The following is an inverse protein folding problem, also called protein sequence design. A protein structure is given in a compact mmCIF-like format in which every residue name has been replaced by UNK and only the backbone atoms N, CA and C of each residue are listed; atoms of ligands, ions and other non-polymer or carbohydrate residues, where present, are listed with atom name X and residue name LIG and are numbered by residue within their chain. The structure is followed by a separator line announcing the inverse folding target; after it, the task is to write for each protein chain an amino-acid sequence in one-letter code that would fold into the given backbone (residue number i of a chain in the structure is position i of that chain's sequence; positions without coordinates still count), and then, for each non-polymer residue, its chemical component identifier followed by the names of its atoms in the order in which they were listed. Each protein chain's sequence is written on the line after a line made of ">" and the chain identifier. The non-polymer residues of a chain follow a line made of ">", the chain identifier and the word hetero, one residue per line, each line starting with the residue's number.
data_IF_413160879132
#
_entry.id   IF_413160879132
#
_cell.length_a   1.000
_cell.length_b   1.000
_cell.length_c   1.000
_cell.angle_alpha   90.00
_cell.angle_beta   90.00
_cell.angle_gamma   90.00
#
_symmetry.space_group_name_H-M   'P 1'
#
loop_
_entity.id
_entity.type
_entity.pdbx_description
1 polymer ?
#
# COMPACT_ATOMS: atom_id res chain seq x y z
N UNK A 1 -12.71 54.90 -32.30
CA UNK A 1 -13.68 54.49 -32.60
C UNK A 1 -13.82 54.46 -34.34
N UNK A 2 -13.67 53.02 -34.57
CA UNK A 2 -13.94 53.01 -35.95
C UNK A 2 -14.06 51.17 -36.06
N UNK A 3 -14.79 50.63 -36.48
CA UNK A 3 -15.18 49.05 -36.34
C UNK A 3 -14.68 48.90 -38.13
N UNK A 4 -14.91 47.73 -37.85
CA UNK A 4 -14.89 46.50 -39.51
C UNK A 4 -13.92 45.33 -39.50
N UNK A 5 -13.99 44.13 -38.83
CA UNK A 5 -14.65 42.83 -39.19
C UNK A 5 -13.82 42.24 -40.39
N UNK A 6 -12.96 41.26 -40.42
CA UNK A 6 -12.56 40.38 -41.49
C UNK A 6 -13.38 39.50 -41.01
N UNK A 7 -13.70 38.86 -42.18
CA UNK A 7 -14.77 37.57 -42.66
C UNK A 7 -13.60 36.44 -42.01
N UNK A 8 -14.40 35.46 -41.32
CA UNK A 8 -14.27 33.76 -41.90
C UNK A 8 -14.19 33.18 -43.42
N UNK A 9 -13.85 32.39 -43.59
CA UNK A 9 -14.18 31.45 -44.73
C UNK A 9 -13.65 29.78 -44.19
N UNK A 10 -14.74 29.69 -43.79
CA UNK A 10 -14.60 28.14 -43.65
C UNK A 10 -15.13 27.47 -45.02
N UNK A 11 -14.09 26.75 -45.09
CA UNK A 11 -14.13 25.97 -46.70
C UNK A 11 -14.41 24.97 -46.06
N UNK A 12 -15.79 24.23 -46.54
CA UNK A 12 -16.29 22.72 -46.23
C UNK A 12 -16.01 21.71 -47.58
N UNK A 13 -14.71 21.00 -48.08
CA UNK A 13 -14.68 20.23 -48.51
C UNK A 13 -15.12 18.69 -48.25
N UNK A 14 -16.46 18.35 -48.03
CA UNK A 14 -16.22 16.79 -47.87
C UNK A 14 -16.00 16.16 -49.31
N UNK A 15 -15.03 14.90 -49.26
CA UNK A 15 -15.03 14.17 -50.14
C UNK A 15 -14.57 12.88 -49.21
N UNK A 16 -15.31 12.20 -49.48
CA UNK A 16 -15.39 10.74 -49.00
C UNK A 16 -14.93 10.03 -50.89
N UNK A 17 -13.73 9.14 -50.07
CA UNK A 17 -12.50 7.77 -50.91
C UNK A 17 -12.49 6.88 -49.91
N UNK A 18 -13.44 5.84 -49.68
CA UNK A 18 -13.50 5.21 -49.32
C UNK A 18 -11.76 4.02 -49.94
N UNK A 19 -11.09 3.70 -48.89
CA UNK A 19 -10.16 2.65 -49.35
C UNK A 19 -10.02 1.41 -48.28
N UNK A 20 -10.49 0.72 -49.05
CA UNK A 20 -10.24 -1.08 -48.27
C UNK A 20 -8.98 -1.19 -47.35
N UNK A 21 -9.12 -1.64 -45.86
CA UNK A 21 -7.75 -1.92 -45.45
C UNK A 21 -8.13 -3.49 -45.23
N UNK A 22 -7.13 -4.19 -45.64
CA UNK A 22 -7.24 -5.92 -45.23
C UNK A 22 -7.28 -5.57 -43.84
N UNK A 23 -8.33 -6.60 -43.39
CA UNK A 23 -8.07 -6.83 -41.79
C UNK A 23 -7.56 -7.99 -42.15
N UNK A 24 -6.13 -7.80 -41.44
CA UNK A 24 -5.81 -9.39 -40.93
C UNK A 24 -6.29 -9.72 -39.25
N UNK A 25 -7.34 -10.46 -39.32
CA UNK A 25 -7.49 -11.29 -38.26
C UNK A 25 -6.54 -11.92 -37.40
N UNK A 26 -5.60 -11.65 -36.86
CA UNK A 26 -5.11 -12.86 -35.84
C UNK A 26 -5.92 -12.49 -34.35
N UNK A 27 -7.24 -13.09 -33.90
CA UNK A 27 -7.47 -13.17 -32.97
C UNK A 27 -6.78 -13.79 -31.62
N UNK A 28 -6.37 -13.37 -31.24
CA UNK A 28 -6.23 -13.84 -29.39
C UNK A 28 -7.37 -13.01 -28.86
N UNK A 29 -8.09 -13.44 -28.03
CA UNK A 29 -9.22 -12.94 -26.97
C UNK A 29 -8.63 -12.85 -26.26
N UNK A 30 -8.65 -11.54 -25.74
CA UNK A 30 -7.81 -10.86 -24.83
C UNK A 30 -8.99 -10.99 -23.81
N UNK A 31 -9.35 -11.88 -22.88
CA UNK A 31 -10.08 -11.49 -21.84
C UNK A 31 -10.02 -10.27 -20.90
N UNK A 32 -11.01 -9.51 -20.94
CA UNK A 32 -11.26 -8.16 -20.00
C UNK A 32 -10.94 -8.00 -18.58
N UNK A 33 -10.86 -9.72 -18.31
CA UNK A 33 -10.91 -9.75 -16.59
C UNK A 33 -9.76 -10.35 -15.77
N UNK A 34 -8.36 -10.15 -16.36
CA UNK A 34 -7.29 -10.95 -16.05
C UNK A 34 -6.66 -10.04 -15.48
N UNK A 35 -6.58 -8.94 -13.93
CA UNK A 35 -5.44 -8.65 -13.62
C UNK A 35 -3.85 -9.58 -13.78
N UNK A 36 -3.00 -8.58 -14.15
CA UNK A 36 -1.81 -8.88 -14.60
C UNK A 36 -1.25 -9.61 -13.17
N UNK A 37 -1.01 -10.95 -13.18
CA UNK A 37 0.06 -11.88 -12.18
C UNK A 37 1.29 -11.06 -11.74
N UNK A 38 1.47 -11.03 -10.57
CA UNK A 38 2.69 -9.88 -10.00
C UNK A 38 3.55 -10.90 -10.38
N UNK A 39 4.24 -9.93 -11.60
CA UNK A 39 5.69 -10.64 -12.24
C UNK A 39 6.92 -11.17 -11.12
N UNK A 40 7.41 -12.27 -11.04
CA UNK A 40 8.02 -12.73 -10.31
C UNK A 40 9.42 -12.37 -10.03
N UNK A 41 9.95 -11.27 -9.68
CA UNK A 41 11.27 -10.19 -9.70
C UNK A 41 12.55 -11.44 -9.83
N UNK A 42 13.54 -11.51 -11.08
CA UNK A 42 14.24 -12.11 -10.94
C UNK A 42 15.59 -11.97 -10.16
N UNK A 43 15.86 -13.05 -10.03
CA UNK A 43 17.42 -13.43 -8.77
C UNK A 43 18.23 -11.88 -8.67
N UNK A 44 18.25 -11.09 -10.11
CA UNK A 44 19.71 -9.96 -10.19
C UNK A 44 18.64 -8.80 -9.50
N UNK A 45 17.63 -8.35 -10.35
CA UNK A 45 17.03 -7.31 -9.52
C UNK A 45 16.54 -7.63 -8.66
N UNK A 46 16.20 -8.57 -7.71
CA UNK A 46 16.54 -8.58 -6.18
C UNK A 46 18.01 -8.33 -5.44
N UNK A 47 18.88 -8.60 -5.74
CA UNK A 47 20.47 -8.25 -5.76
C UNK A 47 20.47 -6.56 -5.77
N UNK A 48 20.25 -5.85 -6.91
CA UNK A 48 20.38 -4.66 -7.26
C UNK A 48 19.37 -4.05 -6.33
N UNK A 49 18.54 -4.10 -5.91
CA UNK A 49 17.57 -3.85 -4.97
C UNK A 49 17.88 -4.04 -3.66
N UNK A 50 18.18 -4.95 -3.27
CA UNK A 50 19.33 -5.11 -1.85
C UNK A 50 20.62 -4.45 -1.88
N UNK A 51 21.19 -3.93 -2.94
CA UNK A 51 22.19 -2.77 -3.25
C UNK A 51 21.97 -1.36 -2.85
N UNK A 52 21.13 -0.92 -3.92
CA UNK A 52 20.25 0.20 -3.71
C UNK A 52 19.62 0.75 -2.19
N UNK A 53 19.07 -0.59 -1.36
CA UNK A 53 18.63 -0.23 -0.43
C UNK A 53 19.69 0.19 1.07
N UNK A 54 20.98 -0.53 0.54
CA UNK A 54 22.08 -0.51 1.57
C UNK A 54 22.85 0.97 1.29
N UNK A 55 22.58 1.55 0.23
CA UNK A 55 23.25 2.86 -0.62
C UNK A 55 22.24 4.31 -0.18
N UNK A 56 20.64 3.41 -0.13
CA UNK A 56 20.09 4.77 0.61
C UNK A 56 20.51 5.32 1.63
N UNK A 57 20.37 6.47 1.95
CA UNK A 57 20.17 7.63 3.39
C UNK A 57 19.58 6.72 4.37
N UNK A 58 20.02 6.66 5.44
CA UNK A 58 19.52 6.19 6.58
C UNK A 58 18.05 7.09 6.67
N UNK A 59 17.70 8.04 6.77
CA UNK A 59 16.24 8.29 6.69
C UNK A 59 15.39 7.66 5.56
N UNK A 60 15.62 7.50 4.59
CA UNK A 60 15.13 6.36 3.62
C UNK A 60 14.84 5.48 3.44
N UNK A 61 15.76 4.93 3.95
CA UNK A 61 15.88 3.29 4.43
C UNK A 61 15.03 3.28 5.59
N UNK A 62 15.44 4.41 6.79
CA UNK A 62 13.96 3.96 7.79
C UNK A 62 12.71 3.69 7.63
N UNK A 63 12.76 4.54 6.66
CA UNK A 63 11.34 4.79 6.00
C UNK A 63 10.64 3.99 5.47
N UNK A 64 11.48 3.49 4.93
CA UNK A 64 10.50 2.08 3.64
C UNK A 64 11.08 0.89 4.15
N UNK A 65 11.84 0.58 5.62
CA UNK A 65 11.79 -1.19 6.22
C UNK A 65 10.82 -0.79 7.53
N UNK A 66 10.72 0.45 8.12
CA UNK A 66 10.17 0.98 9.51
C UNK A 66 8.72 1.28 9.03
N UNK A 67 9.03 2.45 9.06
CA UNK A 67 7.01 3.46 8.95
C UNK A 67 6.67 3.00 7.94
N UNK A 68 7.01 2.83 6.53
CA UNK A 68 5.80 2.11 5.84
C UNK A 68 5.83 0.75 5.67
N UNK A 69 6.29 -0.13 6.53
CA UNK A 69 6.79 -1.35 6.11
C UNK A 69 5.49 -2.12 6.02
N UNK A 70 4.39 -1.72 6.83
CA UNK A 70 3.44 -2.83 6.45
C UNK A 70 2.25 -2.55 5.24
N UNK A 71 2.64 -1.16 5.41
CA UNK A 71 1.30 -0.12 3.99
C UNK A 71 1.73 -0.13 2.83
N UNK A 72 2.89 -0.63 2.70
CA UNK A 72 3.88 -0.15 0.88
C UNK A 72 3.46 -1.32 0.76
N UNK A 73 3.11 -1.31 -0.65
CA UNK A 73 2.88 -2.56 -2.11
C UNK A 73 4.21 -3.19 -2.07
N UNK A 74 4.38 -4.20 -2.44
CA UNK A 74 5.31 -4.48 -3.57
C UNK A 74 5.79 -3.72 -4.73
N UNK A 75 5.01 -3.52 -5.44
CA UNK A 75 5.08 -2.68 -6.81
C UNK A 75 5.92 -1.02 -6.39
N UNK A 76 4.97 -0.50 -5.58
CA UNK A 76 5.51 1.30 -4.38
C UNK A 76 6.89 0.83 -4.32
N UNK A 77 7.44 -0.19 -3.30
CA UNK A 77 8.84 -0.61 -2.70
C UNK A 77 9.37 -0.64 -3.66
N UNK A 78 9.18 -1.45 -4.91
CA UNK A 78 10.15 -1.70 -6.12
C UNK A 78 10.15 0.06 -6.75
N UNK A 79 9.46 0.91 -7.12
CA UNK A 79 9.40 1.99 -7.73
C UNK A 79 10.60 2.79 -6.87
N UNK A 80 9.99 3.02 -5.79
CA UNK A 80 10.41 4.03 -4.56
C UNK A 80 12.43 3.52 -5.23
N UNK A 81 12.67 2.00 -4.90
CA UNK A 81 14.21 1.70 -5.03
C UNK A 81 14.14 1.77 -6.62
N UNK A 82 13.93 2.30 -7.36
CA UNK A 82 14.36 2.75 -8.88
C UNK A 82 14.95 4.38 -9.09
N UNK A 83 14.14 5.05 -8.25
CA UNK A 83 14.49 6.45 -7.99
C UNK A 83 15.66 6.88 -7.98
N UNK A 84 16.46 7.42 -8.95
CA UNK A 84 18.01 7.83 -8.65
C UNK A 84 18.30 9.04 -7.35
N UNK A 85 17.40 9.98 -7.72
CA UNK A 85 17.55 11.19 -7.09
C UNK A 85 17.11 11.25 -5.32
N UNK A 86 17.17 11.92 -4.44
CA UNK A 86 16.60 12.53 -3.50
C UNK A 86 15.02 13.22 -3.48
N UNK A 87 15.35 14.48 -4.49
CA UNK A 87 14.17 15.34 -5.21
C UNK A 87 13.04 14.42 -5.46
N UNK A 88 13.50 13.43 -5.88
CA UNK A 88 12.55 11.96 -6.62
C UNK A 88 11.74 11.51 -5.63
N UNK A 89 12.69 11.33 -4.56
CA UNK A 89 12.27 10.05 -3.20
C UNK A 89 11.20 10.49 -2.26
N UNK A 90 11.68 12.13 -2.42
CA UNK A 90 10.48 13.02 -2.01
C UNK A 90 9.40 13.07 -1.89
N UNK A 91 9.46 13.62 -3.33
CA UNK A 91 8.19 13.56 -4.23
C UNK A 91 7.08 12.55 -4.32
N UNK A 92 7.68 11.22 -4.34
CA UNK A 92 7.40 9.82 -3.72
C UNK A 92 6.65 9.65 -2.86
N UNK A 93 7.24 10.23 -1.51
CA UNK A 93 6.92 10.15 0.18
C UNK A 93 5.69 10.99 0.18
N UNK A 94 5.94 12.15 -0.66
CA UNK A 94 4.60 13.28 -0.57
C UNK A 94 3.61 12.52 -1.30
N UNK A 95 3.72 11.95 -2.13
CA UNK A 95 2.69 11.43 -3.49
C UNK A 95 2.14 10.53 -2.98
N UNK A 96 2.75 9.37 -1.81
CA UNK A 96 2.18 8.09 -1.28
C UNK A 96 1.23 8.69 -0.06
N UNK A 97 1.89 9.63 0.71
CA UNK A 97 0.50 9.74 1.60
C UNK A 97 -0.22 10.38 1.08
N UNK A 98 -0.41 10.92 0.52
CA UNK A 98 -1.39 12.14 -0.20
C UNK A 98 -2.62 11.24 -0.61
N UNK A 99 -2.50 10.16 -1.44
CA UNK A 99 -2.97 9.29 -2.20
C UNK A 99 -4.05 8.85 -1.02
N UNK A 100 -3.56 8.25 0.30
CA UNK A 100 -3.95 7.47 1.04
C UNK A 100 -4.92 8.83 2.38
N UNK A 101 -4.64 10.03 2.17
CA UNK A 101 -5.20 10.89 3.07
C UNK A 101 -6.49 10.33 2.24
N UNK A 102 -7.87 10.90 4.06
CA UNK A 102 -8.93 10.32 3.22
C UNK A 102 -9.71 11.74 2.53
N UNK A 103 -8.93 13.15 3.29
CA UNK A 103 -8.91 14.37 3.53
C UNK A 103 -7.93 15.31 2.52
N UNK A 104 -7.58 14.97 1.30
CA UNK A 104 -6.61 15.76 0.62
C UNK A 104 -6.20 17.26 0.55
N UNK A 105 -7.77 17.42 0.82
CA UNK A 105 -7.93 19.18 1.04
C UNK A 105 -7.34 19.76 2.39
N UNK A 106 -7.15 18.84 3.09
CA UNK A 106 -6.12 19.23 4.79
C UNK A 106 -5.00 19.64 4.54
N UNK A 107 -4.41 20.30 5.11
CA UNK A 107 -2.58 20.53 5.04
C UNK A 107 -2.23 19.61 5.74
N UNK A 108 -3.17 19.35 6.24
CA UNK A 108 -2.44 17.77 7.16
C UNK A 108 -2.89 16.53 6.81
N UNK A 109 -2.27 15.91 6.74
CA UNK A 109 -2.72 14.12 6.00
C UNK A 109 -2.82 13.58 7.43
N UNK A 110 -4.26 13.53 7.38
CA UNK A 110 -5.16 12.50 8.60
C UNK A 110 -4.15 10.78 8.23
N UNK A 111 -4.54 9.76 7.56
CA UNK A 111 -3.67 9.01 7.38
C UNK A 111 -2.60 8.93 7.79
N UNK A 112 -1.43 9.97 7.46
CA UNK A 112 0.05 9.60 7.90
C UNK A 112 0.23 10.21 9.52
N UNK A 113 -0.51 10.93 9.79
CA UNK A 113 -0.82 10.98 11.45
C UNK A 113 -1.40 9.69 12.30
N UNK A 114 -2.71 9.22 11.59
CA UNK A 114 -3.16 7.99 12.75
C UNK A 114 -1.96 7.16 12.51
N UNK A 115 -1.45 6.79 11.18
CA UNK A 115 -0.24 5.84 11.20
C UNK A 115 0.81 5.70 12.02
N UNK A 116 1.58 7.66 12.51
CA UNK A 116 2.52 7.09 12.99
C UNK A 116 2.08 7.17 14.51
N UNK A 117 0.90 7.61 14.93
CA UNK A 117 0.23 7.45 16.51
C UNK A 117 -0.17 5.70 16.67
N UNK A 118 -0.41 5.41 15.82
CA UNK A 118 0.01 3.56 15.70
C UNK A 118 0.90 2.82 15.75
N UNK A 119 2.05 3.88 15.42
CA UNK A 119 3.69 3.01 15.58
C UNK A 119 3.97 3.10 17.02
N UNK A 120 3.94 4.91 17.01
CA UNK A 120 4.08 5.03 18.88
C UNK A 120 3.25 4.67 19.38
N UNK A 121 2.10 4.17 19.95
CA UNK A 121 1.02 3.14 20.56
C UNK A 121 1.80 2.06 20.10
N UNK A 122 2.14 1.50 19.38
CA UNK A 122 2.08 -0.14 19.12
C UNK A 122 3.61 -0.22 20.07
N UNK A 123 4.72 0.85 19.90
CA UNK A 123 6.01 0.63 20.68
C UNK A 123 5.96 0.61 22.02
N UNK A 124 4.57 1.55 22.79
CA UNK A 124 4.66 1.69 23.98
C UNK A 124 4.25 0.54 24.68
N UNK A 125 3.13 -0.02 23.63
CA UNK A 125 2.70 -0.94 25.12
C UNK A 125 2.56 -2.76 24.49
N UNK A 126 3.03 -2.36 23.29
CA UNK A 126 3.15 -4.47 22.73
C UNK A 126 4.21 -4.66 22.53
N UNK A 127 6.07 -3.27 23.03
CA UNK A 127 7.15 -4.04 23.00
C UNK A 127 7.47 -4.91 24.08
N UNK A 128 8.03 -5.94 24.10
CA UNK A 128 8.50 -7.33 24.25
C UNK A 128 10.00 -7.98 24.05
N UNK A 129 10.89 -6.83 24.23
CA UNK A 129 12.38 -7.41 23.78
C UNK A 129 12.60 -7.02 22.60
N UNK A 130 11.39 -7.11 21.51
CA UNK A 130 11.82 -5.88 20.27
C UNK A 130 10.99 -5.07 20.72
N UNK A 131 10.90 -4.13 19.15
CA UNK A 131 10.08 -3.19 19.09
C UNK A 131 8.72 -3.16 18.93
N UNK A 132 7.79 -2.81 19.59
CA UNK A 132 6.06 -2.77 19.80
C UNK A 132 5.81 -3.07 18.31
N UNK A 133 6.06 -2.46 16.86
CA UNK A 133 6.02 -2.63 15.79
C UNK A 133 6.47 -3.82 15.09
N UNK A 134 7.37 -4.36 15.49
CA UNK A 134 7.91 -5.71 14.98
C UNK A 134 7.37 -7.01 15.70
N UNK A 135 6.11 -6.51 16.64
CA UNK A 135 5.04 -7.63 17.23
C UNK A 135 4.36 -7.84 16.46
N UNK A 136 3.69 -9.19 16.38
CA UNK A 136 2.11 -9.08 15.86
C UNK A 136 1.33 -8.60 15.83
N UNK A 137 1.19 -8.35 17.15
CA UNK A 137 0.32 -7.72 17.95
C UNK A 137 0.54 -6.44 17.32
N UNK A 138 1.12 -5.78 17.39
CA UNK A 138 1.62 -4.18 16.68
C UNK A 138 1.44 -3.98 15.52
N UNK A 139 2.10 -5.23 14.68
CA UNK A 139 1.63 -5.32 13.13
C UNK A 139 -0.12 -5.07 13.01
N UNK A 140 -1.00 -5.69 13.72
CA UNK A 140 -2.23 -5.96 13.55
C UNK A 140 -3.00 -4.45 14.04
N UNK A 141 -2.03 -4.10 15.15
CA UNK A 141 -2.88 -2.48 15.08
C UNK A 141 -2.67 -1.72 14.41
N UNK A 142 -0.95 -1.36 13.67
CA UNK A 142 -0.97 -0.79 12.62
C UNK A 142 -1.63 -0.65 11.70
N UNK A 143 -1.77 -2.08 11.15
CA UNK A 143 -2.66 -2.34 10.04
C UNK A 143 -4.07 -2.00 10.24
N UNK A 144 -5.12 -2.19 11.35
CA UNK A 144 -6.47 -2.44 10.96
C UNK A 144 -6.84 -1.33 12.54
N UNK A 145 -5.63 -0.77 12.91
CA UNK A 145 -6.03 0.08 13.89
C UNK A 145 -6.14 -0.61 15.37
N UNK A 146 -7.31 -0.13 16.69
CA UNK A 146 -7.50 -0.39 17.76
C UNK A 146 -9.07 -1.60 17.82
N UNK A 147 -9.27 -2.46 18.05
CA UNK A 147 -10.05 -3.64 17.88
C UNK A 147 -11.19 -3.02 18.59
N UNK A 148 -11.85 -3.31 18.19
CA UNK A 148 -13.71 -3.30 18.83
C UNK A 148 -13.26 -3.78 20.26
N UNK A 149 -13.23 -5.51 20.37
CA UNK A 149 -13.40 -6.01 21.05
C UNK A 149 -11.96 -6.70 21.34
N UNK A 150 -12.09 -6.73 22.56
CA UNK A 150 -10.67 -7.56 22.67
C UNK A 150 -10.79 -8.66 24.48
N UNK A 151 -10.85 -9.62 24.01
CA UNK A 151 -11.03 -10.86 24.85
C UNK A 151 -9.46 -11.37 25.70
N UNK A 152 -9.09 -11.01 26.80
CA UNK A 152 -7.33 -11.39 27.46
C UNK A 152 -7.87 -12.65 27.92
N UNK A 153 -6.75 -13.34 28.25
CA UNK A 153 -6.52 -14.99 29.45
C UNK A 153 -5.22 -14.32 29.64
N UNK A 154 -4.70 -13.36 30.67
CA UNK A 154 -3.20 -12.97 30.74
C UNK A 154 -2.95 -14.51 32.14
N UNK A 155 -3.43 -15.23 32.60
CA UNK A 155 -2.94 -15.95 33.45
C UNK A 155 -2.40 -17.46 31.96
N UNK A 156 -2.56 -17.74 31.51
CA UNK A 156 -3.36 -18.82 30.68
C UNK A 156 -4.00 -19.91 31.69
N UNK A 157 -3.51 -20.99 31.09
CA UNK A 157 -4.36 -22.68 32.24
C UNK A 157 -5.43 -23.34 31.45
N UNK A 158 -6.10 -23.81 32.33
CA UNK A 158 -7.18 -24.97 31.28
C UNK A 158 -8.16 -23.85 30.20
N UNK A 159 -7.88 -23.94 29.37
CA UNK A 159 -9.02 -23.62 28.30
C UNK A 159 -9.85 -24.97 27.85
N UNK A 160 -11.18 -25.09 28.04
CA UNK A 160 -12.36 -25.53 27.25
C UNK A 160 -12.24 -25.39 26.07
N UNK A 161 -12.07 -25.74 24.99
CA UNK A 161 -11.96 -25.36 23.44
C UNK A 161 -13.36 -25.81 23.35
N UNK A 162 -14.31 -24.89 22.62
CA UNK A 162 -15.80 -25.14 21.85
C UNK A 162 -15.77 -26.12 20.90
N UNK A 163 -16.79 -27.38 20.46
CA UNK A 163 -16.69 -28.26 19.98
C UNK A 163 -16.10 -27.82 18.42
N UNK A 164 -16.17 -26.76 18.17
CA UNK A 164 -15.90 -26.24 16.67
C UNK A 164 -14.42 -26.34 16.19
N UNK A 165 -14.08 -26.45 17.40
CA UNK A 165 -12.28 -26.33 17.72
C UNK A 165 -11.96 -27.57 17.94
N UNK A 166 -12.59 -28.64 17.67
CA UNK A 166 -12.35 -29.97 18.41
C UNK A 166 -12.01 -30.59 19.46
N UNK A 167 -12.71 -29.48 20.86
CA UNK A 167 -13.63 -29.73 21.70
C UNK A 167 -12.54 -30.15 22.87
N UNK A 168 -12.64 -30.28 24.19
CA UNK A 168 -11.61 -30.78 25.40
C UNK A 168 -10.92 -29.91 26.05
N UNK A 169 -10.24 -30.30 27.09
CA UNK A 169 -9.56 -28.99 27.47
C UNK A 169 -8.21 -29.03 27.56
N UNK A 170 -7.54 -27.54 26.95
CA UNK A 170 -5.96 -27.92 27.22
C UNK A 170 -5.40 -27.19 27.80
N UNK A 171 -4.24 -26.76 28.04
CA UNK A 171 -3.35 -25.78 29.08
C UNK A 171 -3.21 -24.75 27.66
N UNK A 172 -3.09 -23.66 28.60
CA UNK A 172 -3.11 -22.59 27.03
C UNK A 172 -1.63 -21.50 27.84
N UNK A 173 -0.92 -21.29 27.18
CA UNK A 173 -0.26 -19.74 27.33
C UNK A 173 -1.35 -18.74 27.68
N UNK A 174 -0.68 -17.66 27.81
CA UNK A 174 -1.26 -16.23 27.84
C UNK A 174 -1.88 -15.83 26.80
N UNK A 175 -2.98 -15.42 26.24
CA UNK A 175 -3.34 -15.36 24.92
C UNK A 175 -4.64 -14.48 24.79
N UNK A 176 -4.36 -13.36 23.49
CA UNK A 176 -5.51 -12.75 23.46
C UNK A 176 -6.33 -12.45 22.25
N UNK A 177 -7.83 -12.62 21.78
CA UNK A 177 -8.28 -12.67 20.61
C UNK A 177 -8.77 -10.69 20.53
N UNK A 178 -8.47 -10.80 19.44
CA UNK A 178 -8.62 -9.18 19.04
C UNK A 178 -10.02 -9.65 17.54
N UNK A 179 -10.87 -8.48 17.67
CA UNK A 179 -12.08 -8.66 17.26
C UNK A 179 -11.98 -7.03 16.30
N UNK A 180 -12.29 -7.00 15.23
CA UNK A 180 -12.69 -6.10 14.26
C UNK A 180 -13.98 -5.83 13.82
N UNK A 181 -14.82 -5.34 13.28
CA UNK A 181 -15.91 -4.95 13.10
C UNK A 181 -16.06 -4.20 12.29
N UNK A 182 -16.27 -4.81 10.50
CA UNK A 182 -16.57 -3.93 9.19
C UNK A 182 -17.56 -3.97 8.98
#
# INVERSE_FOLDING_TARGET
>A
MSRVVRTLFVAIFSLAIAIAIPLVSTGKAQDPGASPLPQKLGKEAKRRMKRTLKELDSAYRQWLTEDVTYIISPDERNAFLQLDTNEEREQFIEQFWLRRSSNPDLPENDFKEEHYRRIAYANEHFASGIPGWKTDRGRMYIMWGPADEVESHPTGGTYDRPMEEGGGSTSTYPWETWRWRY
#
